data_IF_376440200108
#
_entry.id   IF_376440200108
#
_cell.length_a   1.000
_cell.length_b   1.000
_cell.length_c   1.000
_cell.angle_alpha   90.00
_cell.angle_beta   90.00
_cell.angle_gamma   90.00
#
_symmetry.space_group_name_H-M   'P 1'
#
loop_
_entity.id
_entity.type
_entity.pdbx_description
1 polymer ?
#
# COMPACT_ATOMS: atom_id res chain seq x y z
N UNK A 1 56.81 -8.99 21.96
CA UNK A 1 55.62 -9.60 21.81
C UNK A 1 54.11 -8.57 21.56
N UNK A 2 54.14 -8.64 21.04
CA UNK A 2 52.51 -7.94 20.10
C UNK A 2 51.46 -8.23 20.78
N UNK A 3 50.70 -7.30 21.32
CA UNK A 3 48.98 -7.40 22.24
C UNK A 3 48.01 -7.45 20.69
N UNK A 4 47.55 -8.87 19.97
CA UNK A 4 46.52 -8.04 18.98
C UNK A 4 45.02 -6.96 19.19
N UNK A 5 44.83 -6.25 18.90
CA UNK A 5 43.86 -5.21 19.21
C UNK A 5 42.88 -5.45 18.33
N UNK A 6 41.76 -6.28 19.42
CA UNK A 6 40.33 -6.72 18.58
C UNK A 6 39.83 -5.60 18.41
N UNK A 7 39.17 -5.17 17.40
CA UNK A 7 38.37 -4.21 16.99
C UNK A 7 36.96 -5.26 17.11
N UNK A 8 36.29 -4.42 18.13
CA UNK A 8 34.44 -4.30 18.00
C UNK A 8 33.86 -4.06 16.66
N UNK A 9 33.52 -5.00 15.82
CA UNK A 9 32.88 -4.82 14.75
C UNK A 9 31.06 -4.81 15.20
N UNK A 10 30.75 -3.38 15.89
CA UNK A 10 29.37 -3.19 16.00
C UNK A 10 28.65 -3.98 14.46
N UNK A 11 27.80 -4.74 14.73
CA UNK A 11 27.00 -4.81 14.33
C UNK A 11 26.01 -4.54 14.01
N UNK A 12 26.01 -3.54 13.43
CA UNK A 12 24.59 -2.16 13.18
C UNK A 12 23.15 -3.21 13.00
N UNK A 13 22.20 -3.32 13.38
CA UNK A 13 21.04 -3.61 13.18
C UNK A 13 20.16 -2.63 12.36
N UNK A 14 20.25 -3.18 11.20
CA UNK A 14 18.95 -2.48 10.38
C UNK A 14 17.48 -1.99 10.54
N UNK A 15 17.02 -1.58 10.64
CA UNK A 15 15.57 -0.93 10.82
C UNK A 15 14.53 -1.78 9.47
N UNK A 16 13.44 -2.11 10.57
CA UNK A 16 12.57 -2.94 9.40
C UNK A 16 11.12 -2.23 10.02
N UNK A 17 10.67 -0.94 9.14
CA UNK A 17 9.36 -0.64 8.99
C UNK A 17 8.48 -2.00 8.27
N UNK A 18 7.22 -2.42 9.54
CA UNK A 18 5.97 -3.02 8.61
C UNK A 18 5.73 -3.02 7.13
N UNK A 19 5.56 -3.28 6.24
CA UNK A 19 5.32 -2.92 5.29
C UNK A 19 3.79 -3.39 4.24
N UNK A 20 2.93 -2.55 5.15
CA UNK A 20 1.48 -3.07 4.95
C UNK A 20 1.41 -2.64 3.43
N UNK A 21 0.94 -3.71 2.06
CA UNK A 21 0.20 -2.99 1.03
C UNK A 21 -1.11 -3.95 0.83
N UNK A 22 -2.11 -4.55 0.66
CA UNK A 22 -2.72 -5.24 0.71
C UNK A 22 -4.36 -4.42 -0.05
N UNK A 23 -5.19 -5.61 -0.32
CA UNK A 23 -6.47 -5.34 -1.14
C UNK A 23 -7.78 -5.96 -0.48
N UNK A 24 -8.57 -4.56 -0.88
CA UNK A 24 -10.21 -4.57 -0.40
C UNK A 24 -11.28 -3.08 -0.70
N UNK A 25 -12.10 -2.98 -1.24
CA UNK A 25 -12.86 -1.78 -1.48
C UNK A 25 -14.99 -1.66 -0.68
N UNK A 26 -15.17 -0.95 -0.32
CA UNK A 26 -16.43 0.21 -0.95
C UNK A 26 -17.06 1.42 -0.60
N UNK A 27 -18.13 1.67 -1.70
CA UNK A 27 -18.83 3.12 -1.74
C UNK A 27 -19.77 3.19 -1.57
N UNK A 28 -20.79 4.21 -1.30
CA UNK A 28 -21.95 4.44 -1.30
C UNK A 28 -22.51 5.66 -2.05
N UNK A 29 -23.16 5.87 -3.01
CA UNK A 29 -23.46 7.36 -3.63
C UNK A 29 -24.83 8.17 -3.33
N UNK A 30 -24.75 8.99 -3.23
CA UNK A 30 -26.37 9.81 -3.91
C UNK A 30 -26.50 10.85 -5.03
N UNK A 31 -27.76 10.82 -5.62
CA UNK A 31 -27.59 11.85 -6.87
C UNK A 31 -28.35 12.58 -7.00
N UNK A 32 -27.98 14.08 -7.67
CA UNK A 32 -28.94 14.74 -7.89
C UNK A 32 -28.31 15.82 -9.29
N UNK A 33 -29.16 16.24 -10.47
CA UNK A 33 -29.68 16.86 -11.52
C UNK A 33 -30.89 16.87 -11.71
N UNK A 34 -31.39 17.93 -12.36
CA UNK A 34 -31.00 19.33 -12.93
C UNK A 34 -30.85 20.66 -13.34
N UNK A 35 -30.30 21.40 -13.49
CA UNK A 35 -31.02 22.84 -14.22
C UNK A 35 -30.31 23.21 -15.59
N UNK A 36 -31.28 23.77 -16.36
CA UNK A 36 -30.78 24.06 -17.58
C UNK A 36 -30.36 25.89 -17.90
N UNK A 37 -29.55 26.47 -18.89
CA UNK A 37 -30.05 27.90 -18.99
C UNK A 37 -28.86 28.24 -20.84
N UNK A 38 -30.05 28.09 -21.55
CA UNK A 38 -29.50 28.98 -22.99
C UNK A 38 -30.01 30.24 -22.63
N UNK A 39 -30.02 31.64 -22.73
CA UNK A 39 -28.99 32.09 -24.03
C UNK A 39 -28.63 33.27 -23.76
N UNK A 40 -27.71 33.69 -25.04
CA UNK A 40 -27.51 34.81 -25.73
C UNK A 40 -26.43 35.74 -26.36
N UNK A 41 -26.69 35.91 -27.40
CA UNK A 41 -25.60 36.94 -28.45
C UNK A 41 -25.71 37.56 -28.84
N UNK A 42 -25.16 38.66 -28.75
CA UNK A 42 -24.72 39.15 -30.40
C UNK A 42 -22.82 39.50 -30.60
N UNK A 43 -22.47 38.55 -31.94
CA UNK A 43 -22.62 38.80 -32.80
C UNK A 43 -22.27 40.48 -33.98
N UNK A 44 -20.76 40.47 -33.93
CA UNK A 44 -20.71 41.65 -34.92
C UNK A 44 -19.01 40.97 -35.19
N UNK A 45 -18.34 41.90 -36.82
CA UNK A 45 -17.19 41.91 -37.24
C UNK A 45 -15.99 40.83 -37.54
N UNK A 46 -15.92 40.20 -38.42
CA UNK A 46 -14.86 39.61 -39.31
C UNK A 46 -14.41 40.64 -40.45
N UNK A 47 -13.33 40.91 -41.05
CA UNK A 47 -11.90 40.73 -41.09
C UNK A 47 -10.89 41.38 -41.33
N UNK A 48 -9.75 41.56 -40.38
CA UNK A 48 -8.26 41.56 -40.76
C UNK A 48 -7.37 40.44 -40.83
N UNK A 49 -6.86 39.87 -41.84
CA UNK A 49 -5.87 39.10 -42.63
C UNK A 49 -4.09 39.80 -41.50
N UNK A 50 -3.78 39.02 -40.55
CA UNK A 50 -2.66 39.16 -40.03
C UNK A 50 -2.09 37.28 -39.86
N UNK A 51 -1.16 37.19 -40.75
CA UNK A 51 -0.46 35.86 -40.46
C UNK A 51 0.01 35.92 -39.32
N UNK A 52 -0.64 34.52 -38.32
CA UNK A 52 0.20 34.01 -36.60
C UNK A 52 0.71 32.52 -37.47
N UNK A 53 1.91 32.67 -37.46
CA UNK A 53 2.52 30.92 -37.62
C UNK A 53 1.75 29.86 -36.44
N UNK A 54 1.28 28.78 -36.93
CA UNK A 54 0.59 28.07 -36.19
C UNK A 54 1.77 27.19 -35.38
N UNK A 55 1.72 27.91 -34.04
CA UNK A 55 2.46 26.89 -33.34
C UNK A 55 2.14 25.83 -32.87
N UNK A 56 2.66 24.47 -33.29
CA UNK A 56 2.50 23.17 -34.07
C UNK A 56 2.89 22.97 -32.39
N UNK A 57 1.52 23.04 -31.70
CA UNK A 57 1.52 22.55 -30.23
C UNK A 57 1.61 20.99 -30.21
N UNK A 58 2.44 20.25 -30.03
CA UNK A 58 2.66 19.10 -30.08
C UNK A 58 0.98 18.18 -29.36
N UNK A 59 0.43 17.56 -30.36
CA UNK A 59 -0.76 16.63 -30.14
C UNK A 59 -0.09 15.89 -28.68
N UNK A 60 -0.80 15.95 -28.19
CA UNK A 60 -1.22 15.49 -26.59
C UNK A 60 -1.32 14.19 -26.92
N UNK A 61 -0.83 13.02 -26.56
CA UNK A 61 -0.76 11.74 -27.17
C UNK A 61 -2.27 11.47 -26.17
N UNK A 62 -3.13 10.79 -27.31
CA UNK A 62 -4.25 10.31 -26.91
C UNK A 62 -4.29 8.69 -25.44
N UNK A 63 -4.10 9.43 -24.56
CA UNK A 63 -3.49 8.70 -23.27
C UNK A 63 -5.23 8.36 -22.71
N UNK A 64 -5.35 6.95 -22.74
CA UNK A 64 -6.79 6.98 -21.95
C UNK A 64 -6.19 7.43 -20.28
N UNK A 65 -7.32 8.19 -20.03
CA UNK A 65 -7.99 8.51 -18.14
C UNK A 65 -7.78 7.85 -17.82
N UNK A 66 -6.70 8.11 -16.26
CA UNK A 66 -6.36 7.27 -15.69
C UNK A 66 -7.25 6.63 -14.76
N UNK A 67 -8.59 7.47 -14.84
CA UNK A 67 -10.05 7.36 -13.86
C UNK A 67 -10.43 5.80 -14.59
N UNK A 68 -10.19 5.62 -16.39
CA UNK A 68 -10.78 4.75 -16.62
C UNK A 68 -9.43 3.24 -17.08
N UNK A 69 -8.68 4.02 -16.81
CA UNK A 69 -7.61 2.52 -16.45
C UNK A 69 -7.45 2.02 -14.97
N UNK A 70 -7.91 2.86 -13.83
CA UNK A 70 -8.46 2.31 -12.39
C UNK A 70 -9.47 1.10 -12.54
N UNK A 71 -10.57 1.74 -13.13
CA UNK A 71 -12.05 0.97 -13.31
C UNK A 71 -11.79 0.01 -13.99
N UNK A 72 -11.44 -0.26 -15.31
CA UNK A 72 -10.60 -1.10 -15.94
C UNK A 72 -10.15 -2.52 -15.18
N UNK A 73 -9.35 -2.22 -14.27
CA UNK A 73 -8.93 -2.88 -13.33
C UNK A 73 -9.62 -3.36 -12.76
N UNK A 74 -10.45 -2.71 -11.80
CA UNK A 74 -11.55 -3.18 -11.16
C UNK A 74 -12.70 -3.91 -11.39
N UNK A 75 -12.82 -3.75 -12.82
CA UNK A 75 -13.47 -4.69 -14.14
C UNK A 75 -13.10 -6.16 -14.44
N UNK A 76 -12.15 -6.00 -14.45
CA UNK A 76 -10.97 -7.41 -15.04
C UNK A 76 -10.57 -7.96 -13.94
N UNK A 77 -10.58 -7.19 -11.88
CA UNK A 77 -10.14 -8.04 -11.18
C UNK A 77 -11.76 -9.38 -10.91
N UNK A 78 -12.95 -8.09 -11.06
CA UNK A 78 -13.92 -9.30 -10.50
C UNK A 78 -15.14 -8.14 -10.53
N UNK A 79 -15.01 -6.82 -10.76
CA UNK A 79 -16.14 -6.23 -10.89
C UNK A 79 -16.68 -5.27 -9.13
N UNK A 80 -17.00 -4.24 -9.05
CA UNK A 80 -17.34 -3.52 -7.92
C UNK A 80 -18.29 -4.17 -7.25
N UNK A 81 -19.17 -4.82 -7.56
CA UNK A 81 -20.09 -5.90 -6.83
C UNK A 81 -19.47 -7.23 -5.70
N UNK A 82 -18.78 -7.55 -6.32
CA UNK A 82 -17.51 -8.75 -5.54
C UNK A 82 -17.19 -8.03 -4.54
N UNK A 83 -16.27 -6.95 -4.85
CA UNK A 83 -15.99 -6.21 -4.17
C UNK A 83 -17.04 -5.93 -2.77
N UNK A 84 -18.07 -5.21 -3.18
CA UNK A 84 -19.12 -5.20 -2.68
C UNK A 84 -19.34 -6.21 -1.05
N UNK A 85 -19.24 -7.41 -1.61
CA UNK A 85 -19.83 -8.55 -0.81
C UNK A 85 -18.86 -8.91 0.37
N UNK A 86 -17.83 -7.88 0.73
CA UNK A 86 -16.32 -8.23 1.72
C UNK A 86 -16.60 -7.78 2.69
N UNK A 87 -17.45 -7.80 3.78
CA UNK A 87 -17.54 -7.44 5.24
C UNK A 87 -16.21 -7.28 5.97
N UNK A 88 -14.87 -8.12 5.92
CA UNK A 88 -13.93 -8.65 6.32
C UNK A 88 -13.61 -9.33 5.16
N UNK A 89 -11.91 -9.41 5.60
CA UNK A 89 -10.85 -10.18 4.95
C UNK A 89 -9.74 -10.56 5.90
N UNK A 90 -9.73 -11.83 5.95
CA UNK A 90 -8.58 -12.23 6.63
C UNK A 90 -7.16 -13.51 5.45
N UNK A 91 -6.26 -12.66 5.64
CA UNK A 91 -5.02 -13.05 5.02
C UNK A 91 -3.59 -13.52 5.59
N UNK A 92 -3.75 -15.04 5.93
CA UNK A 92 -2.21 -14.96 6.29
C UNK A 92 -1.16 -16.19 5.36
N UNK A 93 -0.05 -15.57 5.39
CA UNK A 93 1.18 -15.65 4.20
C UNK A 93 2.48 -16.02 4.68
N UNK A 94 3.15 -16.48 3.89
CA UNK A 94 4.70 -16.30 4.40
C UNK A 94 5.34 -15.78 4.54
N UNK A 95 6.82 -14.99 4.72
CA UNK A 95 7.20 -14.27 4.80
C UNK A 95 9.03 -14.66 4.12
N UNK A 96 9.80 -14.07 3.25
CA UNK A 96 10.52 -14.07 2.53
C UNK A 96 11.64 -12.83 2.47
N UNK A 97 12.85 -12.99 3.20
CA UNK A 97 13.68 -11.75 2.92
C UNK A 97 14.77 -11.69 1.97
N UNK A 98 14.80 -12.26 1.18
CA UNK A 98 15.43 -12.93 -0.04
C UNK A 98 16.63 -12.72 0.53
N UNK A 99 17.63 -11.61 0.23
CA UNK A 99 18.84 -11.16 0.27
C UNK A 99 19.64 -11.67 1.94
N UNK A 100 18.82 -11.41 2.92
CA UNK A 100 18.93 -11.88 4.41
C UNK A 100 18.37 -13.29 4.57
N UNK A 101 17.97 -14.09 3.80
CA UNK A 101 17.30 -15.48 3.80
C UNK A 101 16.81 -15.89 5.12
N UNK A 102 16.00 -14.59 5.96
CA UNK A 102 15.29 -14.73 6.87
C UNK A 102 13.53 -14.94 6.46
N UNK A 103 12.86 -15.84 6.96
CA UNK A 103 11.82 -16.65 6.87
C UNK A 103 11.01 -16.20 8.15
N UNK A 104 9.79 -15.98 7.78
CA UNK A 104 8.58 -15.36 8.78
C UNK A 104 7.13 -15.47 8.10
N UNK A 105 6.14 -15.14 9.05
CA UNK A 105 4.32 -15.19 9.00
C UNK A 105 4.21 -14.21 9.05
N UNK A 106 3.33 -13.40 7.90
CA UNK A 106 2.32 -12.38 7.49
C UNK A 106 0.76 -12.96 7.95
N UNK A 107 0.05 -12.17 8.65
CA UNK A 107 -1.17 -12.44 9.22
C UNK A 107 -1.94 -10.97 8.42
N UNK A 108 -3.06 -10.46 7.82
CA UNK A 108 -3.67 -8.85 8.14
C UNK A 108 -5.11 -9.52 8.30
N UNK A 109 -5.71 -9.06 8.95
CA UNK A 109 -7.47 -8.43 8.89
C UNK A 109 -7.59 -7.03 8.67
N UNK A 110 -8.73 -7.22 7.89
CA UNK A 110 -9.44 -5.97 7.28
C UNK A 110 -10.77 -5.96 7.51
N UNK A 111 -11.39 -5.04 7.89
CA UNK A 111 -12.69 -4.37 7.32
C UNK A 111 -13.16 -3.80 6.74
N UNK A 112 -14.33 -3.73 5.91
CA UNK A 112 -15.21 -2.70 5.30
C UNK A 112 -15.41 -1.58 5.95
N UNK A 113 -14.65 -0.40 4.76
CA UNK A 113 -14.24 0.73 5.92
C UNK A 113 -13.02 1.25 5.61
N UNK A 114 -12.36 0.10 5.28
CA UNK A 114 -10.75 0.44 5.46
C UNK A 114 -9.74 0.16 6.71
N UNK A 115 -10.54 -0.20 7.59
CA UNK A 115 -9.71 -0.49 8.88
C UNK A 115 -9.11 -1.65 8.79
N UNK A 116 -7.71 -1.36 9.15
CA UNK A 116 -7.09 -2.84 8.88
C UNK A 116 -5.99 -3.17 10.14
N UNK A 117 -5.41 -4.68 10.30
CA UNK A 117 -4.07 -4.98 11.31
C UNK A 117 -3.35 -5.58 10.89
N UNK A 118 -2.12 -5.61 10.89
CA UNK A 118 -1.11 -6.44 10.15
C UNK A 118 -0.34 -6.80 11.40
N UNK A 119 0.25 -8.11 11.49
CA UNK A 119 0.71 -8.65 12.19
C UNK A 119 1.84 -9.44 11.14
N UNK A 120 3.33 -9.21 11.07
CA UNK A 120 4.82 -10.11 10.85
C UNK A 120 6.04 -10.26 11.67
N UNK A 121 6.06 -11.21 11.45
CA UNK A 121 7.38 -12.14 12.41
C UNK A 121 7.91 -12.26 11.49
N UNK A 122 8.77 -11.82 11.77
CA UNK A 122 10.46 -12.56 10.78
C UNK A 122 11.22 -13.00 11.73
N UNK A 123 11.89 -14.10 11.58
CA UNK A 123 13.11 -14.70 12.78
C UNK A 123 14.13 -13.69 12.53
N UNK A 124 14.81 -13.96 13.59
CA UNK A 124 16.07 -13.04 14.07
C UNK A 124 15.72 -11.18 13.95
N UNK A 125 14.63 -10.69 13.98
CA UNK A 125 13.61 -9.12 13.32
C UNK A 125 13.13 -9.39 14.47
N UNK A 126 12.22 -10.00 15.01
CA UNK A 126 10.54 -10.58 15.75
C UNK A 126 9.62 -9.91 15.06
N UNK A 127 8.67 -9.69 15.98
CA UNK A 127 7.16 -9.16 15.66
C UNK A 127 7.19 -7.53 15.28
N UNK A 128 6.53 -7.36 14.04
CA UNK A 128 6.13 -6.04 13.94
C UNK A 128 4.78 -6.09 13.65
N UNK A 129 4.01 -5.13 14.23
CA UNK A 129 2.48 -5.19 14.02
C UNK A 129 2.05 -3.55 13.40
N UNK A 130 0.85 -2.95 12.75
CA UNK A 130 0.66 -1.93 12.19
C UNK A 130 -1.25 -2.26 12.41
N UNK A 131 -1.63 -0.94 12.88
CA UNK A 131 -2.99 -0.83 12.73
C UNK A 131 -3.83 0.18 12.49
N UNK A 132 -4.92 -0.01 12.16
CA UNK A 132 -5.61 1.44 11.59
C UNK A 132 -7.00 1.00 11.79
N UNK A 133 -8.09 2.08 12.81
CA UNK A 133 -9.37 2.05 13.26
C UNK A 133 -10.34 2.45 12.34
N UNK A 134 -9.27 3.31 11.13
CA UNK A 134 -10.35 4.15 10.29
C UNK A 134 -9.83 6.36 10.76
N UNK A 135 -9.40 6.41 11.85
CA UNK A 135 -8.28 7.34 12.43
C UNK A 135 -7.79 7.67 12.99
N UNK A 136 -7.06 6.65 13.44
CA UNK A 136 -5.68 6.57 14.43
C UNK A 136 -5.04 5.59 13.66
N UNK A 137 -3.65 5.95 13.38
CA UNK A 137 -2.96 5.14 12.34
C UNK A 137 -1.94 4.44 13.50
N UNK A 138 -1.00 3.48 13.63
CA UNK A 138 -0.46 3.29 14.59
C UNK A 138 0.41 1.95 14.40
N UNK A 139 1.52 1.87 14.70
CA UNK A 139 2.43 0.87 14.82
C UNK A 139 3.40 0.13 15.87
N UNK A 140 3.91 -1.01 16.43
CA UNK A 140 4.38 -1.67 16.86
C UNK A 140 5.68 -2.08 16.25
N UNK A 141 6.80 -2.25 16.67
CA UNK A 141 8.05 -2.76 16.39
C UNK A 141 9.47 -2.72 16.98
N UNK A 142 10.21 -3.84 17.40
CA UNK A 142 11.17 -4.15 18.00
C UNK A 142 12.08 -2.85 18.55
N UNK A 143 12.27 -2.15 17.06
CA UNK A 143 13.05 -0.26 16.91
C UNK A 143 12.82 0.47 17.74
N UNK A 144 11.25 0.96 16.78
CA UNK A 144 10.51 1.91 17.34
C UNK A 144 9.53 2.09 18.34
N UNK A 145 9.18 0.92 18.85
CA UNK A 145 8.39 0.60 19.83
C UNK A 145 6.98 0.60 19.39
N UNK A 146 5.54 0.93 20.16
CA UNK A 146 4.55 1.37 19.96
C UNK A 146 4.42 2.98 19.80
N UNK A 147 3.67 3.20 18.49
CA UNK A 147 3.71 4.88 18.51
C UNK A 147 2.43 4.59 17.25
N UNK A 148 1.94 5.90 17.60
CA UNK A 148 0.67 6.88 16.80
C UNK A 148 1.81 7.25 15.08
N UNK A 149 1.21 6.93 14.17
CA UNK A 149 1.81 7.61 12.93
C UNK A 149 1.06 8.69 13.02
N UNK A 150 1.04 10.52 12.32
CA UNK A 150 0.63 11.22 12.29
C UNK A 150 0.71 12.07 10.88
N UNK A 151 0.01 12.86 10.57
CA UNK A 151 0.50 13.55 9.52
C UNK A 151 0.76 12.67 8.04
N UNK A 152 1.94 13.30 7.45
CA UNK A 152 2.10 12.85 6.07
C UNK A 152 2.95 11.30 6.42
N UNK A 153 3.49 10.73 7.66
CA UNK A 153 3.85 9.52 7.87
C UNK A 153 2.47 8.36 7.84
N UNK A 154 1.44 8.60 8.48
CA UNK A 154 0.61 8.49 8.73
C UNK A 154 -0.51 8.32 7.05
N UNK A 155 -0.36 9.32 6.78
CA UNK A 155 -0.95 9.46 5.00
C UNK A 155 -0.01 8.50 4.10
N UNK A 156 1.22 8.22 4.23
CA UNK A 156 1.98 7.71 3.19
C UNK A 156 1.60 6.00 3.72
N UNK A 157 1.61 6.06 5.25
CA UNK A 157 0.90 4.47 5.06
C UNK A 157 0.21 3.66 5.21
N UNK A 158 -1.22 4.87 5.27
CA UNK A 158 -2.61 4.11 4.73
C UNK A 158 -3.11 4.52 3.33
N UNK A 159 -2.21 5.00 2.69
CA UNK A 159 -2.18 5.28 0.96
C UNK A 159 -1.57 4.10 0.63
N UNK A 160 -0.22 3.57 0.95
CA UNK A 160 0.32 2.32 0.66
C UNK A 160 -0.29 1.11 1.25
N UNK A 161 -1.00 0.90 2.35
CA UNK A 161 -2.40 0.10 2.67
C UNK A 161 -3.18 -0.23 2.33
N UNK A 162 -3.79 0.83 1.24
CA UNK A 162 -5.26 1.41 1.42
C UNK A 162 -5.81 0.23 0.26
N UNK A 163 -7.11 -0.08 0.83
CA UNK A 163 -8.02 -1.31 0.14
C UNK A 163 -8.13 -1.84 -1.14
N UNK A 164 -8.78 -1.36 -2.35
CA UNK A 164 -8.64 -1.64 -3.80
C UNK A 164 -8.11 -0.14 -4.40
N UNK A 165 -7.20 0.03 -3.87
CA UNK A 165 -6.71 1.67 -4.18
C UNK A 165 -7.36 1.87 -5.53
N UNK A 166 -6.95 1.19 -6.68
CA UNK A 166 -8.00 1.27 -7.80
C UNK A 166 -8.90 1.64 -7.76
N UNK A 167 -10.04 1.18 -7.25
CA UNK A 167 -11.24 2.19 -6.90
C UNK A 167 -11.38 2.74 -5.69
N UNK A 168 -10.56 2.51 -4.66
CA UNK A 168 -10.62 3.56 -3.28
C UNK A 168 -9.91 5.20 -3.59
N UNK A 169 -9.49 5.41 -4.75
CA UNK A 169 -8.53 6.32 -5.24
C UNK A 169 -8.74 7.69 -4.56
N UNK A 170 -10.34 7.93 -4.78
CA UNK A 170 -11.01 8.73 -4.65
C UNK A 170 -11.23 9.12 -2.84
N UNK A 171 -10.81 8.10 -1.82
CA UNK A 171 -10.64 8.63 -0.77
C UNK A 171 -8.95 9.39 -0.65
N UNK A 172 -8.00 9.01 -0.93
CA UNK A 172 -7.11 9.44 -0.69
C UNK A 172 -6.24 10.30 -1.70
N UNK A 173 -6.46 10.33 -2.49
CA UNK A 173 -6.22 11.04 -4.13
C UNK A 173 -7.25 12.13 -5.07
N UNK A 174 -6.80 13.12 -5.43
CA UNK A 174 -7.24 14.20 -6.11
C UNK A 174 -7.41 13.84 -7.62
N UNK A 175 -6.17 13.00 -8.25
CA UNK A 175 -6.24 12.77 -9.24
C UNK A 175 -5.34 11.96 -10.02
N UNK A 176 -5.54 11.26 -10.96
CA UNK A 176 -5.40 10.04 -11.62
C UNK A 176 -4.65 10.23 -13.16
N UNK A 177 -3.34 10.57 -13.06
CA UNK A 177 -2.90 11.10 -14.43
C UNK A 177 -1.89 9.58 -14.75
N UNK A 178 -2.54 9.36 -16.08
CA UNK A 178 -1.87 8.69 -16.82
C UNK A 178 -0.35 9.17 -17.92
N UNK A 179 0.66 8.37 -17.25
CA UNK A 179 1.98 8.63 -17.32
C UNK A 179 2.50 8.06 -19.09
N UNK A 180 1.58 7.05 -19.42
CA UNK A 180 2.08 6.04 -20.45
C UNK A 180 1.90 4.96 -20.18
N UNK A 181 2.87 4.05 -21.21
CA UNK A 181 2.95 2.93 -21.29
C UNK A 181 4.64 2.62 -20.70
N UNK A 182 4.56 1.96 -20.05
CA UNK A 182 6.00 1.22 -19.78
C UNK A 182 6.13 -0.95 -20.39
N UNK A 183 7.19 -0.73 -20.75
CA UNK A 183 7.49 -2.52 -20.80
C UNK A 183 8.14 -2.89 -19.55
N UNK A 184 8.14 -3.95 -18.60
CA UNK A 184 9.12 -4.24 -17.57
C UNK A 184 9.73 -5.43 -18.52
N UNK A 185 10.66 -5.65 -17.42
CA UNK A 185 11.98 -6.83 -18.08
C UNK A 185 11.50 -7.74 -18.21
N UNK A 186 10.25 -8.38 -18.41
CA UNK A 186 9.60 -9.74 -18.65
C UNK A 186 9.13 -9.43 -20.07
N UNK A 187 8.67 -8.51 -20.51
CA UNK A 187 8.50 -8.34 -21.70
C UNK A 187 6.50 -7.44 -21.58
N UNK A 188 6.36 -7.79 -20.51
CA UNK A 188 4.98 -7.13 -20.35
C UNK A 188 4.84 -5.89 -20.57
N UNK A 189 3.46 -5.48 -21.41
CA UNK A 189 3.40 -4.17 -21.56
C UNK A 189 2.33 -3.47 -20.20
N UNK A 190 2.49 -2.44 -19.77
CA UNK A 190 1.51 -1.23 -18.71
C UNK A 190 1.39 0.09 -18.98
N UNK A 191 0.17 -0.04 -18.65
CA UNK A 191 0.10 1.44 -18.57
C UNK A 191 0.33 2.42 -16.96
N UNK A 192 1.16 3.19 -17.00
CA UNK A 192 1.46 3.81 -15.84
C UNK A 192 0.23 5.18 -15.82
N UNK A 193 -0.25 5.00 -13.93
CA UNK A 193 -1.06 5.88 -13.41
C UNK A 193 -0.65 6.39 -12.62
N UNK A 194 -0.16 7.70 -12.22
CA UNK A 194 0.07 8.55 -10.99
C UNK A 194 -1.14 8.75 -10.56
N UNK A 195 -1.18 8.49 -9.20
CA UNK A 195 -2.39 8.89 -8.08
C UNK A 195 -1.26 10.08 -7.52
N UNK A 196 -2.36 10.98 -7.46
CA UNK A 196 -2.16 12.67 -7.01
C UNK A 196 -2.62 12.63 -5.29
N UNK A 197 -2.02 12.59 -4.43
CA UNK A 197 -2.64 12.91 -2.91
C UNK A 197 -3.13 13.81 -2.84
N UNK A 198 -4.20 14.00 -1.91
CA UNK A 198 -5.34 14.71 -1.58
C UNK A 198 -4.51 15.36 0.10
N UNK A 199 -4.35 14.44 0.67
CA UNK A 199 -3.61 15.00 1.63
C UNK A 199 -2.39 15.59 1.40
N UNK A 200 -1.21 15.69 2.32
CA UNK A 200 1.03 16.08 1.92
C UNK A 200 1.12 14.58 1.81
N UNK A 201 0.52 13.63 1.67
CA UNK A 201 1.39 12.29 0.96
C UNK A 201 2.24 12.47 0.22
N UNK A 202 2.94 11.36 -0.36
CA UNK A 202 3.34 11.01 -1.28
C UNK A 202 2.65 10.44 -2.83
N UNK A 203 2.59 10.65 -3.73
CA UNK A 203 1.99 10.41 -4.90
C UNK A 203 2.45 8.78 -4.94
N UNK A 204 1.67 8.59 -5.63
CA UNK A 204 1.61 6.13 -5.84
C UNK A 204 0.82 6.03 -7.38
N UNK A 205 2.30 5.59 -7.84
CA UNK A 205 2.14 4.93 -9.14
C UNK A 205 2.02 4.02 -9.32
N UNK A 206 0.58 3.56 -10.24
CA UNK A 206 0.42 2.33 -10.60
C UNK A 206 0.23 1.14 -11.69
N UNK A 207 1.24 0.52 -11.96
CA UNK A 207 0.79 0.07 -13.24
C UNK A 207 0.24 -1.12 -13.76
N UNK A 208 -0.97 -1.11 -14.78
CA UNK A 208 -1.68 -1.94 -15.43
C UNK A 208 -1.10 -2.53 -16.49
N UNK A 209 -1.12 -4.15 -16.37
CA UNK A 209 -1.20 -5.14 -17.70
C UNK A 209 -2.31 -4.61 -18.81
N UNK A 210 -1.98 -4.18 -20.00
CA UNK A 210 -2.43 -3.83 -21.04
C UNK A 210 -3.25 -5.06 -21.46
N UNK A 211 -3.09 -6.00 -21.46
CA UNK A 211 -3.60 -7.10 -21.70
C UNK A 211 -4.94 -7.53 -20.77
N UNK A 212 -4.18 -7.71 -19.54
CA UNK A 212 -5.31 -8.78 -18.24
C UNK A 212 -5.93 -7.63 -17.84
N UNK A 213 -5.60 -5.93 -18.11
CA UNK A 213 -6.33 -5.21 -16.49
C UNK A 213 -5.78 -5.34 -15.63
N UNK A 214 -5.10 -6.13 -15.20
CA UNK A 214 -4.58 -6.43 -13.66
C UNK A 214 -3.31 -5.66 -13.40
N UNK A 215 -3.49 -4.98 -11.77
CA UNK A 215 -2.08 -4.18 -11.31
C UNK A 215 -1.07 -4.90 -11.03
N UNK A 216 0.19 -5.20 -12.25
CA UNK A 216 1.65 -5.43 -11.89
C UNK A 216 2.43 -4.65 -11.11
N UNK A 217 2.69 -3.50 -10.42
CA UNK A 217 3.16 -2.80 -9.56
C UNK A 217 2.48 -1.50 -8.55
N UNK A 218 3.01 -1.29 -7.97
CA UNK A 218 2.76 -0.05 -7.47
C UNK A 218 3.84 0.55 -6.91
N UNK A 219 4.03 2.07 -7.17
CA UNK A 219 5.74 2.77 -6.84
C UNK A 219 5.60 3.70 -5.77
N UNK A 220 5.64 4.08 -5.06
CA UNK A 220 5.51 5.39 -3.78
C UNK A 220 6.95 5.89 -3.12
N UNK A 221 6.78 6.60 -2.21
CA UNK A 221 7.77 6.88 -1.07
C UNK A 221 7.22 6.19 0.08
N UNK A 222 8.03 5.84 0.85
CA UNK A 222 7.52 5.43 2.25
C UNK A 222 7.99 6.45 3.10
N UNK A 223 7.36 7.20 3.63
CA UNK A 223 7.56 8.31 5.06
C UNK A 223 7.85 7.51 6.13
N UNK A 224 9.46 7.65 6.51
CA UNK A 224 9.29 7.34 7.99
C UNK A 224 9.88 8.59 9.08
N UNK A 225 10.33 8.26 10.34
CA UNK A 225 10.72 8.98 11.18
C UNK A 225 12.21 9.50 10.70
N UNK A 226 12.86 8.60 9.34
CA UNK A 226 14.03 8.59 9.49
C UNK A 226 14.22 9.57 7.83
N UNK A 227 12.89 10.04 7.75
CA UNK A 227 13.11 10.25 6.15
C UNK A 227 12.05 9.73 5.10
N UNK A 228 12.01 10.36 3.50
CA UNK A 228 11.50 9.68 3.03
C UNK A 228 12.22 8.50 1.79
N UNK A 229 11.59 7.23 1.98
CA UNK A 229 12.59 6.07 1.18
C UNK A 229 11.58 5.75 -0.24
N UNK A 230 12.18 5.33 -1.29
CA UNK A 230 11.46 4.98 -2.54
C UNK A 230 11.14 3.15 -1.80
N UNK A 231 9.59 3.31 -2.29
CA UNK A 231 9.16 2.30 -2.04
C UNK A 231 8.26 1.41 -3.24
N UNK A 232 8.43 0.18 -3.30
CA UNK A 232 7.91 -0.87 -4.68
C UNK A 232 7.62 -2.09 -4.18
N UNK A 233 5.94 -2.10 -4.89
CA UNK A 233 5.32 -3.47 -4.82
C UNK A 233 5.16 -3.81 -5.90
N UNK A 234 5.27 -5.11 -6.23
CA UNK A 234 5.00 -5.60 -7.38
C UNK A 234 3.88 -7.10 -6.72
N UNK A 235 2.39 -7.34 -7.68
CA UNK A 235 1.68 -8.08 -7.67
C UNK A 235 1.78 -9.25 -8.40
N UNK A 236 1.97 -10.18 -8.10
CA UNK A 236 1.87 -11.46 -8.68
C UNK A 236 0.94 -12.71 -8.43
N UNK A 237 0.74 -13.81 -9.62
CA UNK A 237 0.05 -14.95 -9.37
C UNK A 237 -1.42 -15.00 -8.70
N UNK A 238 -1.99 -14.26 -9.67
CA UNK A 238 -3.32 -13.95 -9.39
C UNK A 238 -4.16 -14.64 -9.20
N UNK A 239 -5.17 -14.74 -8.70
CA UNK A 239 -6.29 -16.13 -8.33
C UNK A 239 -7.62 -15.96 -8.11
N UNK A 240 -8.38 -16.32 -8.21
CA UNK A 240 -10.08 -15.86 -8.31
C UNK A 240 -10.49 -16.34 -6.57
N UNK A 241 -10.43 -15.56 -5.93
CA UNK A 241 -11.11 -16.01 -4.18
C UNK A 241 -12.69 -15.06 -4.49
N UNK A 242 -13.61 -15.87 -4.21
CA UNK A 242 -14.75 -15.57 -3.59
C UNK A 242 -15.51 -14.01 -4.77
N UNK A 243 -14.91 -14.67 -6.20
CA UNK A 243 -15.28 -13.74 -7.43
C UNK A 243 -14.41 -12.73 -7.75
N UNK A 244 -13.52 -12.34 -6.93
CA UNK A 244 -12.24 -11.22 -7.17
C UNK A 244 -10.92 -12.41 -7.88
N UNK A 245 -9.88 -11.27 -8.03
CA UNK A 245 -8.67 -11.59 -8.50
C UNK A 245 -7.95 -10.95 -7.65
N UNK A 246 -7.07 -11.95 -6.52
CA UNK A 246 -6.32 -11.12 -5.87
C UNK A 246 -4.61 -11.95 -5.95
N UNK A 247 -4.45 -11.10 -5.88
CA UNK A 247 -2.48 -11.16 -6.10
C UNK A 247 -2.14 -12.42 -5.03
N UNK A 248 -1.83 -13.94 -5.32
CA UNK A 248 -0.93 -14.88 -3.91
C UNK A 248 0.35 -14.53 -3.89
N UNK A 249 1.23 -13.94 -4.81
CA UNK A 249 2.11 -13.18 -4.23
C UNK A 249 2.65 -11.75 -4.51
N UNK A 250 3.22 -11.29 -3.58
CA UNK A 250 3.77 -9.43 -3.61
C UNK A 250 5.03 -10.03 -2.67
N UNK A 251 6.05 -8.93 -4.08
CA UNK A 251 7.28 -8.68 -3.44
C UNK A 251 7.51 -7.33 -3.62
N UNK A 252 8.01 -6.89 -2.15
CA UNK A 252 8.33 -5.35 -1.83
C UNK A 252 9.26 -5.10 -1.64
N UNK A 253 9.53 -3.91 -1.73
CA UNK A 253 10.75 -3.41 -1.66
C UNK A 253 11.32 -2.00 -1.24
N UNK A 254 11.60 -1.69 -0.15
CA UNK A 254 12.29 -0.54 0.37
C UNK A 254 13.72 -0.38 -0.09
N UNK A 255 14.27 0.70 -1.24
CA UNK A 255 15.34 0.25 -2.13
C UNK A 255 16.54 0.83 -1.30
N UNK A 256 17.14 -0.47 -1.66
CA UNK A 256 18.77 -0.49 -0.50
C UNK A 256 18.67 -0.70 0.98
N UNK A 257 17.57 -0.47 1.64
CA UNK A 257 16.61 -1.39 2.92
C UNK A 257 16.66 -2.90 2.92
N UNK A 258 15.60 -3.01 2.88
CA UNK A 258 14.66 -4.26 2.43
C UNK A 258 14.00 -4.81 1.39
N UNK A 259 14.23 -5.94 0.92
CA UNK A 259 13.34 -6.73 -0.11
C UNK A 259 12.90 -7.76 0.61
N UNK A 260 11.26 -7.77 0.13
CA UNK A 260 10.20 -9.26 0.71
C UNK A 260 9.25 -9.25 -0.62
N UNK A 261 9.17 -10.81 0.21
CA UNK A 261 8.65 -11.50 -0.62
C UNK A 261 7.28 -12.37 0.17
N UNK A 262 6.39 -11.55 0.18
CA UNK A 262 5.04 -12.61 0.57
C UNK A 262 4.37 -13.16 0.08
N UNK A 263 4.10 -14.67 0.04
CA UNK A 263 3.15 -15.90 -0.59
C UNK A 263 2.24 -16.17 0.77
N UNK A 264 0.66 -15.98 -0.11
CA UNK A 264 -0.57 -16.04 0.89
C UNK A 264 -1.25 -17.69 0.75
N UNK A 265 -1.15 -18.02 1.89
CA UNK A 265 -1.10 -19.38 2.25
C UNK A 265 -2.79 -19.72 2.62
N UNK A 266 -3.03 -18.59 3.27
CA UNK A 266 -4.68 -18.75 3.41
C UNK A 266 -5.34 -17.67 2.89
N UNK A 267 -6.83 -17.50 2.57
CA UNK A 267 -7.68 -16.55 2.31
C UNK A 267 -9.06 -16.64 2.70
N UNK A 268 -9.40 -15.62 3.68
CA UNK A 268 -10.71 -16.37 4.12
C UNK A 268 -11.76 -14.68 3.91
N UNK A 269 -12.81 -14.87 3.61
CA UNK A 269 -14.01 -13.58 4.05
C UNK A 269 -15.09 -13.97 5.02
N UNK A 270 -15.12 -12.44 4.78
CA UNK A 270 -16.71 -12.68 6.06
C UNK A 270 -16.32 -13.30 7.27
N UNK A 271 -15.08 -13.45 7.72
CA UNK A 271 -15.07 -13.30 9.11
C UNK A 271 -15.31 -12.77 10.03
N UNK A 272 -15.44 -13.31 11.25
CA UNK A 272 -15.86 -12.14 12.89
C UNK A 272 -14.49 -11.84 13.00
N UNK A 273 -14.76 -10.54 13.48
CA UNK A 273 -13.53 -9.74 13.33
C UNK A 273 -13.50 -8.63 14.68
N UNK A 274 -13.15 -8.67 15.94
CA UNK A 274 -13.45 -7.70 17.03
C UNK A 274 -12.60 -6.77 16.82
N UNK A 275 -13.46 -5.41 16.60
CA UNK A 275 -12.93 -4.08 16.21
C UNK A 275 -11.61 -3.63 17.28
N UNK A 276 -11.87 -4.53 18.38
CA UNK A 276 -10.90 -3.56 19.14
C UNK A 276 -9.64 -3.96 19.02
N UNK A 277 -9.16 -5.27 17.79
CA UNK A 277 -8.07 -5.49 17.82
C UNK A 277 -7.64 -4.45 16.53
N UNK A 278 -8.04 -3.15 15.97
CA UNK A 278 -7.49 -2.12 15.27
C UNK A 278 -7.21 -0.73 15.86
N UNK A 279 -7.45 -0.51 16.99
CA UNK A 279 -7.54 0.33 17.86
C UNK A 279 -6.21 0.64 18.88
N UNK A 280 -5.61 1.54 18.75
CA UNK A 280 -4.63 1.65 19.82
C UNK A 280 -3.98 1.11 20.82
N UNK A 281 -3.23 0.28 21.09
CA UNK A 281 -3.07 -0.52 22.16
C UNK A 281 -2.76 0.32 23.71
N UNK A 282 -3.80 1.35 24.19
CA UNK A 282 -4.14 1.63 25.11
C UNK A 282 -3.77 1.16 26.52
N UNK A 283 -4.29 0.43 26.33
CA UNK A 283 -3.60 -1.40 27.56
C UNK A 283 -2.43 -1.63 27.06
N UNK A 284 -1.72 -0.58 28.04
CA UNK A 284 -0.34 -1.61 28.06
C UNK A 284 -0.67 -3.03 29.13
N UNK A 285 -0.24 -4.25 28.37
CA UNK A 285 -0.41 -5.56 29.37
C UNK A 285 0.23 -5.29 30.54
N UNK A 286 -0.98 -5.56 31.46
CA UNK A 286 -0.19 -5.16 33.10
C UNK A 286 0.64 -5.81 33.89
N UNK A 287 2.15 -5.77 33.37
CA UNK A 287 3.01 -6.58 34.02
C UNK A 287 2.19 -6.89 34.84
N UNK A 288 2.18 -8.51 35.14
CA UNK A 288 1.34 -9.13 36.80
C UNK A 288 2.50 -8.59 37.63
N UNK A 289 1.35 -7.78 39.04
CA UNK A 289 1.93 -7.00 40.32
C UNK A 289 2.63 -8.33 40.87
N UNK A 290 2.20 -9.67 40.92
CA UNK A 290 2.98 -11.23 40.87
C UNK A 290 3.82 -11.30 40.06
N UNK A 291 5.34 -11.03 40.67
CA UNK A 291 6.73 -11.58 39.96
C UNK A 291 6.75 -12.80 39.43
N UNK A 292 6.09 -13.48 39.99
CA UNK A 292 6.07 -15.66 39.50
C UNK A 292 4.86 -15.37 38.43
N UNK A 293 4.01 -14.63 37.57
CA UNK A 293 3.37 -14.27 36.93
C UNK A 293 3.50 -13.88 35.47
N UNK A 294 4.53 -13.29 35.45
CA UNK A 294 5.66 -12.35 34.39
C UNK A 294 6.28 -13.47 33.35
N UNK A 295 6.02 -13.31 32.13
CA UNK A 295 6.93 -13.79 31.63
C UNK A 295 8.48 -14.34 31.79
N UNK A 296 8.80 -15.47 31.64
CA UNK A 296 9.97 -15.71 31.73
C UNK A 296 11.18 -14.63 30.88
N UNK A 297 12.20 -14.07 31.47
CA UNK A 297 12.74 -13.05 30.73
C UNK A 297 13.64 -14.14 30.26
N UNK A 298 13.63 -14.58 28.93
CA UNK A 298 14.47 -15.28 27.72
C UNK A 298 15.61 -14.96 27.97
N UNK A 299 16.69 -15.27 28.36
CA UNK A 299 18.08 -14.63 27.65
C UNK A 299 18.20 -14.53 26.54
N UNK A 300 18.73 -13.93 25.90
CA UNK A 300 19.66 -13.66 24.28
C UNK A 300 20.30 -14.72 24.20
N UNK A 301 20.04 -15.96 23.27
CA UNK A 301 20.80 -17.32 22.98
C UNK A 301 22.28 -17.16 22.64
N UNK A 302 22.70 -17.56 23.81
CA UNK A 302 24.30 -17.53 24.06
C UNK A 302 25.05 -17.76 22.27
N UNK A 303 25.10 -17.08 21.40
CA UNK A 303 26.10 -17.26 20.15
C UNK A 303 27.52 -17.88 20.36
N UNK A 304 27.23 -19.17 20.52
CA UNK A 304 28.71 -19.87 20.44
C UNK A 304 29.41 -20.12 19.40
N UNK A 305 30.41 -19.30 19.74
CA UNK A 305 31.99 -19.17 18.79
C UNK A 305 32.82 -20.16 18.64
#
# INVERSE_FOLDING_TARGET
MMRPRRSRRTRSLFSFVALAGVLSFTSACSKDDPAKAESDVPADAQPEDAGKEAEDTPAKPDLPEGASLLAKHVEAAGGAEAIASFESILIEGTVDTGKQKLEGTSKLWWKKGGSFYLEQNIEGVGMSRAGYDGETMWTEDPISGLRKLEGKEAVSYIQNSAMFPAHDWQQHFAAANTKGKQTLDDGTEVWEVELVSEADGPPVTMGFDTTTGLLSFMKSKQVTAMGEMPFEAYAEGYEAKNGYQFAMKKRSSVTGLLELTEEITKFEVNVEIDDQMFVFPNTREAVPADPTKQPPVEAPAETTG
#
